data_IF_363252836968
#
_entry.id   IF_363252836968
#
_cell.length_a   1.000
_cell.length_b   1.000
_cell.length_c   1.000
_cell.angle_alpha   90.00
_cell.angle_beta   90.00
_cell.angle_gamma   90.00
#
_symmetry.space_group_name_H-M   'P 1'
#
loop_
_entity.id
_entity.type
_entity.pdbx_description
1 polymer ?
#
# COMPACT_ATOMS: atom_id res chain seq x y z
N UNK A 1 -9.04 9.96 5.93
CA UNK A 1 -8.89 11.06 5.52
C UNK A 1 -10.74 10.99 5.51
N UNK A 2 -11.28 12.10 5.51
CA UNK A 2 -13.03 12.30 5.42
C UNK A 2 -13.58 12.84 4.14
N UNK A 3 -14.96 12.51 3.97
CA UNK A 3 -15.03 12.74 2.19
C UNK A 3 -15.03 11.67 1.26
N UNK A 4 -15.79 11.97 0.37
CA UNK A 4 -15.72 10.70 -0.70
C UNK A 4 -15.09 10.92 -2.01
N UNK A 5 -13.84 11.82 -2.00
CA UNK A 5 -13.25 12.31 -3.59
C UNK A 5 -11.85 11.11 -3.18
N UNK A 6 -11.54 10.83 -4.06
CA UNK A 6 -10.45 9.88 -4.83
C UNK A 6 -9.12 11.05 -4.35
N UNK A 7 -8.44 9.87 -3.66
CA UNK A 7 -7.12 11.39 -2.87
C UNK A 7 -5.77 10.20 -3.10
N UNK A 8 -4.65 11.07 -3.83
CA UNK A 8 -2.99 10.16 -3.19
C UNK A 8 -2.84 10.80 -1.91
N UNK A 9 -1.82 9.81 -1.15
CA UNK A 9 -1.70 9.58 0.32
C UNK A 9 -0.54 9.25 0.07
N UNK A 10 0.52 10.17 0.44
CA UNK A 10 2.03 10.28 0.67
C UNK A 10 2.77 9.91 2.30
N UNK A 11 3.07 9.11 2.53
CA UNK A 11 4.21 8.98 3.31
C UNK A 11 5.39 9.45 3.39
N UNK A 12 6.37 9.40 4.05
CA UNK A 12 7.80 9.52 4.01
C UNK A 12 8.81 8.16 4.48
N UNK A 13 10.19 8.52 4.52
CA UNK A 13 11.39 7.64 4.99
C UNK A 13 11.11 7.39 6.55
N UNK A 14 9.76 7.18 6.88
CA UNK A 14 9.84 7.06 8.43
C UNK A 14 8.30 5.73 8.04
N UNK A 15 8.49 5.13 9.36
CA UNK A 15 7.26 4.32 9.95
C UNK A 15 5.68 5.28 9.70
N UNK A 16 4.74 5.24 8.83
CA UNK A 16 3.55 5.87 8.92
C UNK A 16 2.14 4.56 9.23
N UNK A 17 1.04 5.80 9.80
CA UNK A 17 -0.19 5.74 9.87
C UNK A 17 -0.95 6.45 8.40
N UNK A 18 -1.07 5.19 7.69
CA UNK A 18 -2.15 6.18 6.45
C UNK A 18 -3.13 5.57 6.31
N UNK A 19 -4.69 6.79 5.96
CA UNK A 19 -5.96 6.09 5.75
C UNK A 19 -6.93 6.74 5.45
N UNK A 20 -7.29 6.27 4.49
CA UNK A 20 -7.80 6.73 3.21
C UNK A 20 -9.29 7.26 3.67
N UNK A 21 -9.98 7.62 2.31
CA UNK A 21 -11.72 7.88 2.93
C UNK A 21 -12.49 7.05 2.08
N UNK A 22 -13.52 7.24 1.20
CA UNK A 22 -14.61 6.51 0.74
C UNK A 22 -14.81 6.39 -0.79
N UNK A 23 -13.64 7.10 -1.38
CA UNK A 23 -13.33 7.25 -2.35
C UNK A 23 -11.96 5.98 -3.14
N UNK A 24 -11.67 6.35 -4.34
CA UNK A 24 -10.71 5.28 -4.66
C UNK A 24 -9.52 5.73 -4.60
N UNK A 25 -9.00 5.39 -3.70
CA UNK A 25 -7.82 6.17 -3.33
C UNK A 25 -6.05 5.49 -3.44
N UNK A 26 -4.91 6.69 -3.37
CA UNK A 26 -3.71 5.55 -3.80
C UNK A 26 -2.81 6.30 -3.14
N UNK A 27 -2.11 5.41 -2.60
CA UNK A 27 -1.45 4.78 -1.31
C UNK A 27 0.07 4.84 -2.10
N UNK A 28 1.40 5.77 -1.35
CA UNK A 28 2.57 5.57 -1.54
C UNK A 28 3.18 5.46 0.23
N UNK A 29 3.87 4.85 0.45
CA UNK A 29 3.80 4.18 2.03
C UNK A 29 5.30 5.23 1.63
N UNK A 30 6.07 4.70 1.07
CA UNK A 30 7.86 5.42 1.65
C UNK A 30 8.27 4.27 1.82
N UNK A 31 9.81 4.96 2.90
CA UNK A 31 10.53 3.76 3.11
C UNK A 31 10.04 3.83 4.75
N UNK A 32 10.86 2.45 5.59
CA UNK A 32 9.75 1.84 6.87
C UNK A 32 9.19 1.19 7.14
N UNK A 33 8.49 0.87 7.89
CA UNK A 33 7.02 -0.57 8.02
C UNK A 33 5.77 0.43 7.95
N UNK A 34 5.34 0.56 7.24
CA UNK A 34 3.96 1.45 7.13
C UNK A 34 2.44 0.67 7.31
N UNK A 35 1.12 0.88 8.05
CA UNK A 35 0.14 0.43 8.10
C UNK A 35 -0.90 1.47 7.18
N UNK A 36 -1.03 1.14 5.76
CA UNK A 36 -1.88 2.10 4.99
C UNK A 36 -3.46 0.72 5.37
N UNK A 37 -4.91 1.87 5.15
CA UNK A 37 -6.07 1.67 5.64
C UNK A 37 -6.51 2.04 4.41
N UNK A 38 -6.82 1.44 3.48
CA UNK A 38 -8.08 2.21 2.31
C UNK A 38 -8.89 2.16 2.50
N UNK A 39 -9.60 1.93 3.30
CA UNK A 39 -11.04 1.80 3.66
C UNK A 39 -12.02 1.29 2.99
N UNK A 40 -12.93 2.12 2.39
CA UNK A 40 -14.13 1.76 0.93
C UNK A 40 -13.41 2.40 -0.14
N UNK A 41 -14.00 2.02 -1.37
CA UNK A 41 -13.25 2.42 -2.53
C UNK A 41 -12.37 0.90 -3.47
N UNK A 42 -11.84 1.21 -4.49
CA UNK A 42 -10.90 0.77 -5.25
C UNK A 42 -9.57 1.61 -5.00
N UNK A 43 -9.21 0.98 -4.05
CA UNK A 43 -7.85 1.45 -3.56
C UNK A 43 -6.61 0.96 -4.05
N UNK A 44 -5.39 1.62 -3.91
CA UNK A 44 -3.94 1.20 -4.46
C UNK A 44 -3.15 1.57 -3.79
N UNK A 45 -2.17 0.76 -3.61
CA UNK A 45 -1.02 0.68 -2.91
C UNK A 45 -0.10 0.52 -3.75
N UNK A 46 0.89 1.68 -4.19
CA UNK A 46 2.24 1.74 -4.75
C UNK A 46 3.51 1.67 -4.15
N UNK A 47 4.47 1.30 -5.20
CA UNK A 47 6.15 0.67 -4.64
C UNK A 47 6.73 1.02 -5.69
N UNK A 48 8.13 0.81 -5.42
CA UNK A 48 8.68 1.80 -6.31
C UNK A 48 9.72 0.40 -6.60
N UNK A 49 9.25 -0.07 -7.09
CA UNK A 49 10.50 -1.97 -7.16
C UNK A 49 9.45 -2.65 -8.26
N UNK A 50 10.01 -3.98 -8.60
CA UNK A 50 9.58 -5.00 -9.48
C UNK A 50 9.00 -5.59 -8.79
N UNK A 51 7.81 -6.52 -8.72
CA UNK A 51 7.17 -7.20 -7.68
C UNK A 51 7.85 -8.90 -7.21
N UNK A 52 9.00 -8.47 -8.15
CA UNK A 52 9.94 -9.93 -7.83
C UNK A 52 10.88 -9.48 -6.79
N UNK A 53 11.37 -8.59 -6.31
CA UNK A 53 11.58 -7.84 -5.28
C UNK A 53 10.79 -8.21 -4.32
N UNK A 54 9.60 -8.29 -4.04
CA UNK A 54 8.77 -8.05 -2.88
C UNK A 54 8.24 -9.69 -2.50
N UNK A 55 7.85 -9.92 -1.20
CA UNK A 55 6.87 -10.94 -0.85
C UNK A 55 5.34 -10.31 -0.59
N UNK A 56 4.44 -10.98 -0.75
CA UNK A 56 3.49 -10.65 -0.65
C UNK A 56 2.74 -11.87 0.44
N UNK A 57 2.15 -11.78 1.40
CA UNK A 57 1.37 -12.89 2.20
C UNK A 57 0.04 -11.62 3.04
N UNK A 58 -1.35 -12.87 2.44
CA UNK A 58 -2.70 -12.30 2.83
C UNK A 58 -2.90 -13.02 3.89
N UNK A 59 -2.93 -12.44 5.31
CA UNK A 59 -3.76 -13.32 6.20
C UNK A 59 -5.31 -12.69 6.88
N UNK A 60 -6.16 -12.92 6.44
CA UNK A 60 -7.17 -12.12 6.81
C UNK A 60 -7.22 -11.37 5.99
N UNK A 61 -7.87 -9.88 6.66
CA UNK A 61 -8.08 -8.92 5.68
C UNK A 61 -7.07 -7.79 5.91
N UNK A 62 -5.81 -8.44 6.06
CA UNK A 62 -4.39 -7.67 6.70
C UNK A 62 -3.78 -8.05 5.07
N UNK A 63 -3.07 -7.71 4.06
CA UNK A 63 -1.87 -7.65 3.79
C UNK A 63 -0.69 -7.46 3.74
N UNK A 64 0.43 -8.43 4.47
CA UNK A 64 1.94 -7.51 4.75
C UNK A 64 2.61 -7.79 3.20
N UNK A 65 2.98 -6.74 2.55
CA UNK A 65 4.12 -6.39 1.45
C UNK A 65 5.29 -6.46 1.66
N UNK A 66 6.91 -7.20 2.15
CA UNK A 66 7.75 -6.95 2.65
C UNK A 66 8.67 -6.67 1.22
N UNK A 67 9.83 -5.45 1.20
CA UNK A 67 10.50 -5.40 0.31
C UNK A 67 11.65 -5.90 0.79
N UNK A 68 12.57 -7.30 -0.18
CA UNK A 68 13.61 -7.30 -0.21
C UNK A 68 14.75 -6.64 -0.48
N UNK A 69 14.40 -5.52 -1.16
CA UNK A 69 15.63 -4.44 -0.80
C UNK A 69 15.77 -3.10 0.19
N UNK A 70 16.75 -3.48 0.70
CA UNK A 70 16.98 -2.61 2.01
C UNK A 70 16.99 -1.13 1.55
N UNK A 71 16.08 -0.19 3.13
CA UNK A 71 16.33 1.04 2.44
C UNK A 71 15.05 1.62 1.33
N UNK A 72 14.26 0.68 1.06
CA UNK A 72 13.51 1.01 -0.14
C UNK A 72 11.99 1.24 -0.02
N UNK A 73 11.35 0.12 -0.04
CA UNK A 73 9.77 0.73 0.71
C UNK A 73 9.62 -0.02 1.89
N UNK A 74 10.19 -1.26 2.56
CA UNK A 74 10.46 -1.58 3.92
C UNK A 74 9.35 -3.20 3.90
N UNK A 75 8.49 -2.98 5.17
CA UNK A 75 7.38 -4.13 5.05
C UNK A 75 6.25 -3.16 5.69
N UNK A 76 5.33 -3.65 4.95
CA UNK A 76 3.52 -2.64 5.09
C UNK A 76 2.73 -3.65 5.30
N UNK A 77 2.06 -3.19 6.20
CA UNK A 77 0.93 -4.11 6.23
C UNK A 77 -0.26 -2.97 6.12
N UNK A 78 -1.39 -3.71 4.71
CA UNK A 78 -2.31 -3.10 4.14
C UNK A 78 -3.47 -3.85 4.50
N UNK A 79 -4.48 -3.27 5.14
CA UNK A 79 -6.30 -3.29 4.82
C UNK A 79 -7.03 -2.50 4.09
N UNK A 80 -8.08 -3.39 3.21
CA UNK A 80 -8.97 -2.75 2.20
C UNK A 80 -7.96 -1.79 1.24
N UNK A 81 -7.08 -2.75 0.14
CA UNK A 81 -6.69 -2.45 -0.48
C UNK A 81 -6.80 -3.49 -1.72
N UNK A 82 -7.02 -2.87 -3.36
CA UNK A 82 -7.05 -3.75 -3.73
C UNK A 82 -6.21 -4.26 -4.37
N UNK A 83 -5.10 -3.25 -4.84
CA UNK A 83 -4.46 -3.38 -6.15
C UNK A 83 -2.71 -3.41 -5.60
N UNK A 84 -2.05 -4.33 -5.33
CA UNK A 84 -0.75 -3.65 -5.28
C UNK A 84 0.10 -3.34 -6.87
N UNK A 85 0.82 -1.59 -6.87
CA UNK A 85 1.17 -1.91 -8.66
C UNK A 85 2.53 -1.27 -7.98
N UNK A 86 2.99 -2.28 -8.80
CA UNK A 86 4.83 -2.44 -8.36
C UNK A 86 4.97 -1.83 -10.08
N UNK A 87 6.61 -1.79 -10.38
CA UNK A 87 7.13 -1.08 -11.41
C UNK A 87 6.65 -1.50 -12.81
N UNK A 88 6.77 -2.98 -12.80
CA UNK A 88 6.41 -4.03 -13.89
C UNK A 88 4.92 -4.42 -13.95
N UNK A 89 4.25 -4.43 -12.68
CA UNK A 89 2.85 -4.57 -13.18
C UNK A 89 1.99 -4.01 -11.78
N UNK A 90 0.64 -4.74 -11.86
CA UNK A 90 -0.25 -4.63 -11.16
C UNK A 90 -0.79 -6.07 -10.55
N UNK A 91 -0.88 -6.00 -9.20
CA UNK A 91 -1.63 -7.08 -8.59
C UNK A 91 -2.78 -7.03 -7.99
N UNK A 92 -4.21 -7.30 -8.28
CA UNK A 92 -5.41 -7.59 -8.00
C UNK A 92 -5.18 -8.27 -6.71
N UNK A 93 -5.95 -8.37 -5.25
CA UNK A 93 -5.80 -8.88 -4.26
C UNK A 93 -7.61 -9.81 -4.21
N UNK A 94 -7.56 -10.81 -4.03
CA UNK A 94 -9.06 -11.46 -3.99
C UNK A 94 -9.52 -11.07 -2.18
#
# INVERSE_FOLDING_TARGET
LTGDKDTSVLGNDQDNLLTGNVGDNGFTGGAGDDVIAGAAGSDRAFFTGVASDYRVETKGAITTVTDTVDGRDGTDELTGIEVLVFHDKEVELE
#
